data_IF_061342973455
#
_entry.id   IF_061342973455
#
_cell.length_a   1.000
_cell.length_b   1.000
_cell.length_c   1.000
_cell.angle_alpha   90.00
_cell.angle_beta   90.00
_cell.angle_gamma   90.00
#
_symmetry.space_group_name_H-M   'P 1'
#
loop_
_entity.id
_entity.type
_entity.pdbx_description
1 polymer ?
#
# COMPACT_ATOMS: atom_id res chain seq x y z
N UNK A 1 26.65 -51.67 1.04
CA UNK A 1 27.86 -50.50 1.47
C UNK A 1 27.16 -48.97 1.20
N UNK A 2 26.33 -48.84 0.84
CA UNK A 2 25.41 -47.42 0.30
C UNK A 2 24.84 -46.38 1.10
N UNK A 3 24.28 -47.59 2.08
CA UNK A 3 23.42 -46.87 3.49
C UNK A 3 24.43 -45.85 4.32
N UNK A 4 25.55 -46.27 4.68
CA UNK A 4 26.86 -45.40 5.69
C UNK A 4 26.80 -43.92 5.35
N UNK A 5 26.76 -43.56 4.12
CA UNK A 5 27.56 -41.96 4.09
C UNK A 5 26.44 -41.44 4.36
N UNK A 6 25.00 -41.64 4.06
CA UNK A 6 24.35 -40.48 4.37
C UNK A 6 23.66 -40.08 5.85
N UNK A 7 24.14 -40.44 6.59
CA UNK A 7 23.87 -40.91 7.83
C UNK A 7 24.86 -39.52 8.70
N UNK A 8 26.35 -39.89 7.87
CA UNK A 8 27.80 -39.10 8.41
C UNK A 8 27.44 -37.86 7.99
N UNK A 9 26.75 -37.32 6.58
CA UNK A 9 26.46 -35.78 5.80
C UNK A 9 25.06 -35.01 6.98
N UNK A 10 24.40 -35.99 7.50
CA UNK A 10 23.37 -35.31 8.26
C UNK A 10 23.69 -35.01 10.18
N UNK A 11 24.72 -36.10 10.32
CA UNK A 11 25.20 -35.32 11.65
C UNK A 11 26.34 -34.18 11.43
N UNK A 12 27.06 -34.04 9.80
CA UNK A 12 27.72 -32.63 10.06
C UNK A 12 26.68 -31.44 9.87
N UNK A 13 25.54 -31.81 8.89
CA UNK A 13 24.54 -30.13 9.25
C UNK A 13 24.14 -30.20 10.45
N UNK A 14 24.37 -30.71 11.31
CA UNK A 14 23.68 -30.47 13.03
C UNK A 14 24.61 -29.67 13.87
N UNK A 15 25.58 -29.79 13.74
CA UNK A 15 26.78 -28.88 13.83
C UNK A 15 26.92 -27.80 14.33
N UNK A 16 26.77 -27.71 12.94
CA UNK A 16 27.21 -25.82 12.44
C UNK A 16 25.54 -25.17 12.64
N UNK A 17 24.96 -25.69 13.44
CA UNK A 17 23.88 -24.10 13.75
C UNK A 17 24.66 -23.11 14.42
N UNK A 18 24.48 -21.74 13.61
CA UNK A 18 25.29 -20.48 14.51
C UNK A 18 24.39 -20.60 16.11
N UNK A 19 25.12 -20.80 17.18
CA UNK A 19 25.14 -20.39 18.33
C UNK A 19 24.11 -19.07 18.03
N UNK A 20 23.22 -18.86 18.03
CA UNK A 20 22.22 -17.71 18.68
C UNK A 20 23.24 -16.70 20.01
N UNK A 21 23.79 -16.12 19.69
CA UNK A 21 24.57 -15.25 20.60
C UNK A 21 23.52 -15.11 21.75
N UNK A 22 23.64 -15.03 22.80
CA UNK A 22 23.47 -15.26 23.97
C UNK A 22 23.09 -13.70 23.97
N UNK A 23 22.17 -12.72 24.58
CA UNK A 23 21.91 -11.88 24.66
C UNK A 23 22.37 -11.78 26.40
N UNK A 24 23.01 -10.46 26.05
CA UNK A 24 23.68 -10.22 27.07
C UNK A 24 22.37 -9.57 28.97
N UNK A 25 23.21 -10.09 29.69
CA UNK A 25 22.24 -9.70 31.15
C UNK A 25 21.59 -8.25 31.08
N UNK A 26 20.56 -8.15 32.20
CA UNK A 26 20.20 -6.96 32.32
C UNK A 26 21.26 -5.98 32.95
N UNK A 27 21.03 -4.73 32.60
CA UNK A 27 22.46 -3.84 33.05
C UNK A 27 21.17 -2.82 33.22
N UNK A 28 21.57 -1.85 34.58
CA UNK A 28 20.82 -0.60 34.62
C UNK A 28 20.43 0.30 33.73
N UNK A 29 21.17 0.56 32.46
CA UNK A 29 20.91 1.33 31.19
C UNK A 29 19.56 0.60 30.25
N UNK A 30 19.33 -0.55 31.06
CA UNK A 30 18.13 -1.43 30.42
C UNK A 30 16.49 -0.67 30.42
N UNK A 31 16.44 -0.01 31.78
CA UNK A 31 14.86 0.72 31.82
C UNK A 31 14.97 1.99 30.47
N UNK A 32 15.13 2.55 29.81
CA UNK A 32 15.35 3.63 29.24
C UNK A 32 14.41 1.93 27.49
N UNK A 33 15.64 1.35 27.71
CA UNK A 33 15.59 0.80 26.46
C UNK A 33 14.30 -0.14 26.50
N UNK A 34 13.98 -1.01 27.90
CA UNK A 34 12.76 -1.73 28.15
C UNK A 34 11.84 -0.82 28.10
N UNK A 35 11.55 0.40 28.23
CA UNK A 35 10.38 1.53 27.70
C UNK A 35 9.79 1.73 26.23
N UNK A 36 11.23 2.10 25.90
CA UNK A 36 11.10 2.21 24.08
C UNK A 36 10.33 0.80 23.53
N UNK A 37 11.28 -0.64 24.08
CA UNK A 37 10.70 -2.16 23.57
C UNK A 37 9.55 -2.26 24.24
N UNK A 38 8.89 -2.08 25.01
CA UNK A 38 7.20 -1.71 25.26
C UNK A 38 6.70 -1.30 24.87
N UNK A 39 6.85 0.04 24.54
CA UNK A 39 6.09 1.34 23.56
C UNK A 39 5.79 0.81 22.08
N UNK A 40 6.89 0.34 21.74
CA UNK A 40 7.04 -0.82 20.44
C UNK A 40 6.19 -1.77 20.00
N UNK A 41 6.13 -2.81 20.93
CA UNK A 41 5.07 -3.56 21.62
C UNK A 41 3.73 -3.16 21.52
N UNK A 42 3.53 -1.90 22.22
CA UNK A 42 1.79 -1.26 22.04
C UNK A 42 1.44 -1.14 20.70
N UNK A 43 2.71 -0.50 20.26
CA UNK A 43 2.26 -0.21 18.39
C UNK A 43 2.31 -1.31 17.70
N UNK A 44 2.41 -2.16 17.79
CA UNK A 44 2.76 -3.01 16.71
C UNK A 44 1.24 -3.77 17.32
N UNK A 45 0.86 -3.95 18.37
CA UNK A 45 -0.49 -4.44 19.41
C UNK A 45 -1.72 -3.79 18.54
N UNK A 46 -1.63 -2.49 18.52
CA UNK A 46 -2.15 -1.59 17.87
C UNK A 46 -2.69 -1.51 16.11
N UNK A 47 -1.41 -2.23 15.67
CA UNK A 47 -1.28 -2.36 14.27
C UNK A 47 -0.45 -1.24 13.57
N UNK A 48 -0.30 -0.52 14.49
CA UNK A 48 0.62 0.43 13.68
C UNK A 48 2.19 0.20 14.06
N UNK A 49 2.62 -0.74 12.40
CA UNK A 49 3.80 -1.11 12.26
C UNK A 49 4.88 -0.31 11.60
N UNK A 50 4.55 1.13 11.06
CA UNK A 50 5.36 1.79 10.90
C UNK A 50 6.15 2.82 12.15
N UNK A 51 5.19 2.66 12.96
CA UNK A 51 5.75 3.17 14.55
C UNK A 51 6.55 2.17 15.47
N UNK A 52 5.99 0.89 15.08
CA UNK A 52 7.08 0.11 15.88
C UNK A 52 8.12 -0.29 15.45
N UNK A 53 8.56 -0.17 13.95
CA UNK A 53 9.59 -0.14 13.10
C UNK A 53 10.28 0.84 13.72
N UNK A 54 10.07 1.94 13.75
CA UNK A 54 10.90 3.46 14.16
C UNK A 54 11.27 3.34 15.64
N UNK A 55 10.30 2.93 16.37
CA UNK A 55 10.87 2.58 17.99
C UNK A 55 11.73 1.66 18.22
N UNK A 56 11.71 0.59 17.42
CA UNK A 56 13.00 -0.83 17.41
C UNK A 56 14.07 -0.58 17.02
N UNK A 57 14.13 0.67 15.38
CA UNK A 57 15.08 1.24 14.84
C UNK A 57 16.18 2.23 16.17
N UNK A 58 15.42 3.15 16.72
CA UNK A 58 15.04 4.13 17.57
C UNK A 58 16.36 3.53 18.84
N UNK A 59 15.58 2.32 19.44
CA UNK A 59 16.07 1.26 20.47
C UNK A 59 17.53 0.51 20.15
N UNK A 60 17.27 0.02 18.90
CA UNK A 60 18.72 -0.44 18.42
C UNK A 60 20.45 0.58 18.15
N UNK A 61 19.11 1.51 17.14
CA UNK A 61 20.90 2.69 17.52
C UNK A 61 21.23 3.25 18.56
N UNK A 62 20.17 3.45 19.85
CA UNK A 62 20.87 3.79 21.12
C UNK A 62 21.24 2.63 22.13
N UNK A 63 20.86 1.44 22.26
CA UNK A 63 21.49 0.54 23.29
C UNK A 63 21.82 -0.73 22.69
N UNK A 64 22.58 -0.29 20.88
CA UNK A 64 23.44 -1.44 20.61
C UNK A 64 23.47 -2.94 20.94
N UNK A 65 23.97 -2.74 22.36
CA UNK A 65 24.51 -3.83 23.22
C UNK A 65 23.46 -4.24 24.17
N UNK A 66 22.31 -3.87 23.96
CA UNK A 66 21.04 -4.05 25.25
C UNK A 66 20.54 -5.69 25.19
N UNK A 67 19.69 -5.78 25.97
CA UNK A 67 19.29 -7.40 26.40
C UNK A 67 18.06 -6.94 25.38
N UNK A 68 17.60 -5.45 25.37
CA UNK A 68 16.61 -5.28 24.55
C UNK A 68 16.59 -5.24 22.91
N UNK A 69 18.00 -4.57 22.68
CA UNK A 69 18.38 -4.23 21.38
C UNK A 69 18.56 -5.96 20.69
N UNK A 70 19.10 -6.95 21.49
CA UNK A 70 18.99 -8.41 21.13
C UNK A 70 17.94 -8.86 20.46
N UNK A 71 16.89 -8.39 21.46
CA UNK A 71 15.35 -8.93 21.00
C UNK A 71 15.01 -7.93 20.04
N UNK A 72 15.20 -6.74 19.90
CA UNK A 72 14.40 -6.08 19.22
C UNK A 72 15.05 -6.05 17.68
N UNK A 73 16.16 -6.42 17.36
CA UNK A 73 16.89 -7.00 16.05
C UNK A 73 15.99 -7.70 15.03
N UNK A 74 15.86 -9.14 15.33
CA UNK A 74 14.92 -10.32 14.76
C UNK A 74 13.71 -9.55 14.37
N UNK A 75 12.84 -9.21 15.78
CA UNK A 75 11.56 -8.55 15.26
C UNK A 75 11.51 -7.06 14.44
N UNK A 76 12.58 -6.56 14.23
CA UNK A 76 12.47 -5.36 13.03
C UNK A 76 12.92 -6.25 11.87
N UNK A 77 13.79 -7.51 12.11
CA UNK A 77 13.75 -7.77 10.38
C UNK A 77 12.65 -8.69 10.18
N UNK A 78 11.88 -9.48 10.99
CA UNK A 78 10.20 -9.71 10.35
C UNK A 78 9.95 -8.87 10.31
N UNK A 79 9.65 -7.02 10.81
CA UNK A 79 8.59 -6.13 10.31
C UNK A 79 9.09 -5.62 9.04
N UNK A 80 10.84 -5.39 9.34
CA UNK A 80 10.82 -5.16 7.61
C UNK A 80 10.91 -5.91 6.38
N UNK A 81 10.75 -7.58 6.68
CA UNK A 81 10.50 -8.34 5.43
C UNK A 81 8.99 -8.57 5.49
N UNK A 82 8.28 -7.96 6.08
CA UNK A 82 7.10 -8.07 6.06
C UNK A 82 6.48 -9.40 6.76
N UNK A 83 7.14 -10.38 7.17
CA UNK A 83 6.60 -11.71 6.99
C UNK A 83 5.96 -11.77 8.78
N UNK A 84 5.05 -12.56 8.44
CA UNK A 84 4.15 -13.12 9.76
C UNK A 84 3.22 -12.08 9.97
N UNK A 85 2.99 -10.83 9.50
CA UNK A 85 1.64 -10.52 9.98
C UNK A 85 1.49 -9.49 9.07
N UNK A 86 -0.09 -9.66 8.62
CA UNK A 86 -0.96 -9.14 7.57
C UNK A 86 -0.92 -8.02 7.63
N UNK A 87 -0.24 -7.02 7.36
CA UNK A 87 -0.68 -5.59 8.06
C UNK A 87 -1.97 -4.89 7.07
N UNK A 88 -2.96 -4.74 8.09
CA UNK A 88 -4.69 -4.87 8.34
C UNK A 88 -4.91 -3.47 7.74
N UNK A 89 -4.11 -2.31 8.18
CA UNK A 89 -4.41 -1.02 7.60
C UNK A 89 -3.84 -0.92 6.10
N UNK A 90 -2.65 -1.21 5.42
CA UNK A 90 -2.02 -1.46 4.50
C UNK A 90 -3.55 -2.31 3.86
N UNK A 91 -4.11 -2.73 3.78
CA UNK A 91 -5.49 -4.03 3.49
C UNK A 91 -6.44 -3.18 3.53
N UNK A 92 -6.92 -2.79 4.46
CA UNK A 92 -7.87 -1.75 4.41
C UNK A 92 -7.77 -0.41 3.60
N UNK A 93 -6.95 0.20 3.50
CA UNK A 93 -6.60 1.18 2.75
C UNK A 93 -6.49 0.64 1.37
N UNK A 94 -6.01 -0.63 1.15
CA UNK A 94 -6.30 -0.61 -0.34
C UNK A 94 -7.32 -1.64 -0.78
N UNK A 95 -8.46 -1.99 0.10
CA UNK A 95 -9.82 -2.37 0.22
C UNK A 95 -10.50 -1.32 0.02
N UNK A 96 -10.32 -0.09 0.87
CA UNK A 96 -10.77 0.85 0.46
C UNK A 96 -10.70 1.71 -1.14
N UNK A 97 -9.89 2.04 -1.06
CA UNK A 97 -9.46 2.70 -3.03
C UNK A 97 -9.83 1.78 -3.80
N UNK A 98 -9.60 0.08 -3.94
CA UNK A 98 -10.40 -0.50 -4.53
C UNK A 98 -11.58 -0.18 -4.98
N UNK A 99 -12.31 -0.32 -3.79
CA UNK A 99 -13.93 0.49 -4.08
C UNK A 99 -14.56 1.49 -4.33
N UNK A 100 -13.86 2.48 -3.96
CA UNK A 100 -13.93 3.79 -4.46
C UNK A 100 -13.72 3.91 -6.08
N UNK A 101 -12.46 2.92 -6.36
CA UNK A 101 -12.23 3.41 -7.72
C UNK A 101 -13.33 2.18 -8.63
N UNK A 102 -13.86 1.32 -8.27
CA UNK A 102 -14.84 0.38 -8.26
C UNK A 102 -16.36 1.47 -8.97
N UNK A 103 -16.53 1.64 -7.29
CA UNK A 103 -17.44 3.02 -7.72
C UNK A 103 -17.37 3.89 -8.29
N UNK A 104 -16.10 4.86 -9.09
CA UNK A 104 -15.62 5.55 -10.07
C UNK A 104 -16.04 5.22 -11.38
N UNK A 105 -15.61 3.49 -11.78
CA UNK A 105 -15.68 3.28 -12.86
C UNK A 105 -17.03 2.61 -13.41
N UNK A 106 -17.83 2.04 -12.40
CA UNK A 106 -18.97 1.77 -12.52
C UNK A 106 -20.00 2.99 -13.15
N UNK A 107 -19.57 4.64 -12.43
CA UNK A 107 -19.97 5.55 -12.93
C UNK A 107 -19.95 6.25 -14.25
N UNK A 108 -18.55 5.91 -14.50
CA UNK A 108 -17.86 6.05 -15.98
C UNK A 108 -18.21 5.22 -17.18
N UNK A 109 -18.63 4.31 -16.81
CA UNK A 109 -19.13 2.97 -17.84
C UNK A 109 -20.49 3.66 -18.47
N UNK A 110 -21.04 4.00 -17.03
CA UNK A 110 -22.68 4.30 -17.24
C UNK A 110 -22.67 5.56 -17.88
N UNK A 111 -22.23 6.80 -17.85
CA UNK A 111 -21.46 8.17 -18.61
C UNK A 111 -21.48 7.92 -19.86
N UNK A 112 -20.71 6.88 -19.91
CA UNK A 112 -19.75 6.31 -21.38
C UNK A 112 -21.18 5.87 -21.84
N UNK A 113 -22.02 5.26 -21.45
CA UNK A 113 -23.25 4.09 -22.27
C UNK A 113 -24.18 5.28 -22.87
N UNK A 114 -24.74 6.39 -21.65
CA UNK A 114 -25.79 7.12 -22.14
C UNK A 114 -25.40 8.92 -22.81
N UNK A 115 -23.99 8.91 -22.50
CA UNK A 115 -23.89 10.07 -22.91
C UNK A 115 -24.20 11.56 -22.44
N UNK A 116 -24.46 12.26 -23.32
CA UNK A 116 -24.68 14.14 -22.91
C UNK A 116 -26.25 14.32 -22.21
N UNK A 117 -27.30 13.50 -22.74
CA UNK A 117 -28.52 14.08 -22.76
C UNK A 117 -29.13 12.83 -21.50
N UNK A 118 -28.71 12.16 -20.86
CA UNK A 118 -29.17 11.52 -19.44
C UNK A 118 -30.82 12.20 -18.93
N UNK A 119 -31.38 11.45 -19.14
CA UNK A 119 -32.74 11.65 -18.42
C UNK A 119 -33.24 11.05 -17.21
N UNK A 120 -33.92 10.70 -16.28
CA UNK A 120 -34.15 10.45 -15.15
C UNK A 120 -33.87 8.76 -14.68
N UNK A 121 -34.20 8.18 -15.64
CA UNK A 121 -34.07 6.97 -15.90
C UNK A 121 -32.52 6.59 -15.36
N UNK A 122 -31.84 7.16 -17.01
CA UNK A 122 -30.22 7.14 -17.11
C UNK A 122 -29.69 7.28 -16.21
N UNK A 123 -29.75 8.54 -15.51
CA UNK A 123 -29.60 9.26 -14.06
C UNK A 123 -29.70 7.92 -12.85
N UNK A 124 -30.43 7.45 -12.60
CA UNK A 124 -30.69 6.22 -11.54
C UNK A 124 -29.80 5.24 -12.47
N UNK A 125 -29.42 4.82 -13.14
CA UNK A 125 -28.59 3.86 -14.12
C UNK A 125 -27.29 4.22 -13.91
N UNK A 126 -27.24 5.17 -14.00
CA UNK A 126 -25.75 5.80 -13.65
C UNK A 126 -25.40 5.34 -11.78
N UNK A 127 -26.49 5.41 -10.82
CA UNK A 127 -26.21 5.52 -9.51
C UNK A 127 -26.13 4.12 -9.32
N UNK A 128 -27.01 3.40 -9.64
CA UNK A 128 -26.86 1.73 -9.52
C UNK A 128 -25.40 1.39 -9.83
N UNK A 129 -24.99 2.14 -11.68
CA UNK A 129 -23.95 0.98 -12.03
C UNK A 129 -22.66 1.44 -10.72
N UNK A 130 -22.74 3.00 -10.33
CA UNK A 130 -21.55 3.17 -9.73
C UNK A 130 -21.93 2.08 -8.21
N UNK A 131 -22.66 2.11 -8.06
CA UNK A 131 -23.08 0.66 -6.53
C UNK A 131 -22.75 -0.39 -6.97
N UNK A 132 -22.68 -0.75 -8.01
CA UNK A 132 -22.50 -2.32 -8.76
C UNK A 132 -20.80 -2.47 -8.95
N UNK A 133 -20.15 -0.89 -9.55
CA UNK A 133 -18.96 -1.08 -9.40
C UNK A 133 -18.32 -0.99 -8.32
N UNK A 134 -18.94 -0.15 -7.22
CA UNK A 134 -18.45 -0.61 -5.70
C UNK A 134 -18.40 -2.10 -5.12
N UNK A 135 -19.48 -2.88 -5.32
CA UNK A 135 -19.28 -4.16 -4.80
C UNK A 135 -18.28 -4.70 -5.79
N UNK A 136 -18.19 -4.84 -6.76
CA UNK A 136 -16.89 -5.44 -8.00
C UNK A 136 -15.71 -4.78 -7.43
N UNK A 137 -15.36 -3.67 -7.41
CA UNK A 137 -14.02 -3.55 -6.41
C UNK A 137 -13.73 -4.31 -5.22
N UNK A 138 -14.52 -3.84 -4.49
CA UNK A 138 -14.74 -4.39 -2.88
C UNK A 138 -14.74 -6.33 -2.84
N UNK A 139 -14.96 -7.22 -3.86
CA UNK A 139 -15.39 -8.34 -3.56
C UNK A 139 -14.02 -8.86 -3.94
N UNK A 140 -13.40 -8.59 -5.01
CA UNK A 140 -12.10 -8.88 -5.46
C UNK A 140 -10.98 -8.18 -4.45
N UNK A 141 -10.66 -6.86 -4.31
CA UNK A 141 -10.03 -6.87 -3.37
C UNK A 141 -9.74 -7.50 -2.26
N UNK A 142 -10.90 -7.72 -1.35
CA UNK A 142 -10.97 -8.82 -0.56
C UNK A 142 -9.97 -9.95 -0.34
N UNK A 143 -10.71 -10.86 -1.47
CA UNK A 143 -10.08 -12.09 -2.52
C UNK A 143 -8.56 -11.89 -2.76
N UNK A 144 -8.42 -11.02 -3.43
CA UNK A 144 -6.77 -10.66 -3.69
C UNK A 144 -5.88 -10.30 -2.72
N UNK A 145 -6.32 -9.32 -1.70
CA UNK A 145 -4.88 -8.61 -0.75
C UNK A 145 -5.47 -9.93 0.72
N UNK A 146 -5.97 -11.04 1.40
CA UNK A 146 -5.61 -12.14 1.63
C UNK A 146 -3.97 -12.48 1.47
N UNK A 147 -3.92 -12.64 0.26
CA UNK A 147 -2.15 -13.42 -0.34
C UNK A 147 -1.57 -12.22 -0.42
N UNK A 148 -1.64 -10.97 -0.67
CA UNK A 148 -0.68 -9.93 -0.97
C UNK A 148 -0.18 -9.46 0.03
N UNK A 149 1.17 -9.18 0.25
CA UNK A 149 1.96 -8.28 1.48
C UNK A 149 1.47 -7.41 1.07
N UNK A 150 0.70 -6.41 1.10
CA UNK A 150 0.24 -5.21 1.47
C UNK A 150 1.12 -4.11 2.53
N UNK A 151 2.24 -3.46 2.09
CA UNK A 151 2.51 -2.35 2.25
C UNK A 151 1.33 -1.27 2.76
N UNK A 152 0.95 -0.17 4.12
CA UNK A 152 0.46 1.36 3.80
C UNK A 152 0.90 1.85 2.72
N UNK A 153 2.21 2.20 2.78
CA UNK A 153 2.64 2.73 1.60
C UNK A 153 2.27 2.63 0.21
N UNK A 154 2.73 1.23 -0.03
CA UNK A 154 2.33 0.65 -1.49
C UNK A 154 0.85 0.58 -1.52
N UNK A 155 -0.15 0.47 -0.63
CA UNK A 155 -1.46 0.69 -0.64
C UNK A 155 -1.90 2.09 -0.96
N UNK A 156 -1.37 2.74 -0.02
CA UNK A 156 -1.09 4.65 -0.55
C UNK A 156 -0.84 4.60 -1.89
N UNK A 157 0.36 4.36 -2.60
CA UNK A 157 0.67 4.64 -4.08
C UNK A 157 -0.45 3.62 -5.32
N UNK A 158 -0.31 3.00 -4.81
CA UNK A 158 -1.98 1.92 -5.70
C UNK A 158 -2.97 3.12 -5.86
N UNK A 159 -3.47 3.39 -4.74
CA UNK A 159 -4.76 4.23 -4.99
C UNK A 159 -4.82 5.87 -5.08
N UNK A 160 -3.13 6.30 -4.58
CA UNK A 160 -2.87 7.57 -5.74
C UNK A 160 -3.02 7.09 -7.52
N UNK A 161 -2.62 6.11 -7.75
CA UNK A 161 -1.73 5.94 -9.46
C UNK A 161 -3.84 5.86 -10.00
N UNK A 162 -4.69 5.55 -9.02
CA UNK A 162 -6.15 5.34 -10.14
C UNK A 162 -6.67 7.10 -10.05
N UNK A 163 -6.63 7.50 -8.78
CA UNK A 163 -6.97 8.65 -8.25
C UNK A 163 -6.41 10.18 -9.33
N UNK A 164 -4.77 9.60 -9.59
CA UNK A 164 -4.29 10.70 -10.04
C UNK A 164 -4.43 10.27 -12.01
N UNK A 165 -4.79 9.31 -12.63
CA UNK A 165 -4.95 9.39 -13.76
C UNK A 165 -6.32 9.49 -13.78
N UNK A 166 -7.36 9.76 -13.08
CA UNK A 166 -8.70 10.19 -13.08
C UNK A 166 -8.27 11.62 -13.09
N UNK A 167 -7.83 12.22 -12.49
CA UNK A 167 -7.36 14.11 -12.41
C UNK A 167 -6.80 14.53 -13.77
N UNK A 168 -6.12 13.51 -14.23
CA UNK A 168 -5.27 13.96 -15.41
C UNK A 168 -6.53 13.71 -16.69
N UNK A 169 -7.47 12.70 -16.70
CA UNK A 169 -8.29 12.73 -17.68
C UNK A 169 -9.20 13.70 -17.51
N UNK A 170 -9.86 14.09 -15.99
CA UNK A 170 -10.23 15.31 -16.24
C UNK A 170 -9.89 16.51 -16.61
N UNK A 171 -8.50 16.43 -16.19
CA UNK A 171 -8.07 18.12 -16.44
C UNK A 171 -7.70 17.83 -17.97
N UNK A 172 -7.33 16.96 -19.02
CA UNK A 172 -7.42 17.45 -20.70
C UNK A 172 -8.70 17.65 -20.83
N UNK A 173 -9.67 17.72 -20.25
CA UNK A 173 -11.22 18.29 -20.89
C UNK A 173 -10.97 19.31 -20.71
N UNK A 174 -10.04 20.40 -19.88
CA UNK A 174 -10.16 21.47 -19.98
C UNK A 174 -9.18 22.25 -20.63
N UNK A 175 -8.62 21.97 -21.38
CA UNK A 175 -7.71 22.39 -22.38
C UNK A 175 -8.40 23.25 -23.22
N UNK A 176 -7.62 23.85 -23.61
CA UNK A 176 -8.12 24.79 -24.85
C UNK A 176 -8.55 24.37 -26.02
N UNK A 177 -8.11 23.36 -26.63
CA UNK A 177 -8.45 22.47 -27.68
C UNK A 177 -9.23 21.13 -27.93
N UNK A 178 -9.77 20.53 -26.63
CA UNK A 178 -10.69 19.67 -26.09
C UNK A 178 -12.49 19.95 -26.08
N UNK A 179 -12.85 20.62 -27.60
CA UNK A 179 -14.49 19.65 -27.45
C UNK A 179 -14.73 18.47 -27.72
N UNK A 180 -14.35 17.62 -25.95
CA UNK A 180 -14.88 16.59 -25.79
C UNK A 180 -15.82 16.52 -25.19
N UNK A 181 -16.25 15.50 -25.89
CA UNK A 181 -17.78 15.47 -25.78
C UNK A 181 -17.66 14.01 -24.33
N UNK A 182 -19.25 14.31 -23.43
CA UNK A 182 -18.89 13.80 -21.90
C UNK A 182 -18.37 12.25 -21.87
N UNK A 183 -18.69 11.39 -23.08
CA UNK A 183 -18.08 10.56 -23.82
C UNK A 183 -16.78 10.00 -23.50
N UNK A 184 -16.43 10.93 -24.40
CA UNK A 184 -14.67 11.13 -24.32
C UNK A 184 -14.30 11.21 -22.99
N UNK A 185 -14.89 12.49 -22.38
CA UNK A 185 -13.93 12.73 -21.39
C UNK A 185 -13.74 11.53 -19.93
N UNK A 186 -15.58 11.30 -19.60
CA UNK A 186 -15.52 9.69 -18.85
C UNK A 186 -14.56 8.58 -19.19
N UNK A 187 -14.55 8.72 -20.85
CA UNK A 187 -13.51 7.45 -21.73
C UNK A 187 -12.40 7.55 -21.22
N UNK A 188 -11.84 8.90 -21.55
CA UNK A 188 -10.00 9.17 -20.78
C UNK A 188 -10.06 9.33 -19.85
N UNK A 189 -10.62 9.69 -18.46
CA UNK A 189 -10.55 9.13 -17.25
C UNK A 189 -10.37 8.22 -16.57
N UNK A 190 -11.52 7.07 -17.38
CA UNK A 190 -11.76 5.81 -17.00
C UNK A 190 -10.49 4.76 -17.15
N UNK A 191 -10.06 5.18 -18.55
CA UNK A 191 -8.72 4.97 -18.56
C UNK A 191 -7.20 5.36 -18.43
N UNK A 192 -7.42 6.30 -17.84
CA UNK A 192 -5.63 6.83 -17.15
C UNK A 192 -6.24 6.54 -15.57
N UNK A 193 -7.03 6.45 -15.33
CA UNK A 193 -7.08 5.79 -14.06
C UNK A 193 -6.94 4.19 -14.11
N UNK A 194 -7.34 3.69 -14.69
CA UNK A 194 -6.83 2.11 -14.80
C UNK A 194 -5.43 1.87 -15.49
N UNK A 195 -5.15 2.63 -16.17
CA UNK A 195 -3.25 2.73 -16.44
C UNK A 195 -2.35 2.93 -15.15
N UNK A 196 -3.16 4.48 -14.21
CA UNK A 196 -2.33 4.75 -13.23
C UNK A 196 -2.51 3.89 -12.05
N UNK A 197 -3.98 3.12 -11.74
CA UNK A 197 -3.97 2.30 -11.15
C UNK A 197 -3.20 0.66 -10.95
N UNK A 198 -2.62 0.27 -12.56
CA UNK A 198 -2.24 -0.81 -12.84
C UNK A 198 -0.56 -0.59 -12.81
N UNK A 199 -0.27 0.50 -13.38
CA UNK A 199 1.44 1.01 -13.37
C UNK A 199 1.46 0.89 -11.66
N UNK A 200 1.10 1.39 -10.91
CA UNK A 200 1.42 2.07 -9.31
C UNK A 200 1.15 0.51 -9.02
N UNK A 201 0.12 -0.56 -9.24
CA UNK A 201 0.62 -1.99 -8.92
C UNK A 201 1.34 -2.85 -8.99
N UNK A 202 2.09 -2.29 -10.22
CA UNK A 202 2.93 -3.22 -10.88
C UNK A 202 4.38 -2.06 -10.17
N UNK A 203 5.00 -1.01 -10.23
CA UNK A 203 5.91 -0.17 -9.75
C UNK A 203 6.03 -0.87 -8.02
N UNK A 204 5.11 -0.66 -7.19
CA UNK A 204 5.24 -0.83 -6.05
C UNK A 204 5.33 -2.42 -5.86
N UNK A 205 5.67 -3.20 -6.87
CA UNK A 205 6.33 -4.82 -6.67
C UNK A 205 7.35 -4.59 -6.88
N UNK A 206 8.21 -3.79 -7.17
CA UNK A 206 9.37 -3.82 -7.43
C UNK A 206 10.04 -2.62 -6.24
N UNK A 207 9.66 -1.30 -6.02
CA UNK A 207 9.81 -0.25 -5.18
C UNK A 207 8.66 -1.01 -3.80
N UNK A 208 9.95 -0.49 -2.88
CA UNK A 208 9.58 -0.50 -1.62
C UNK A 208 9.30 0.99 -1.19
N UNK A 209 7.67 1.58 -1.32
CA UNK A 209 7.40 2.63 -0.63
C UNK A 209 6.96 3.05 0.47
N UNK A 210 8.19 3.87 1.04
CA UNK A 210 7.92 4.39 2.62
C UNK A 210 6.72 5.16 2.66
N UNK A 211 5.86 4.77 3.88
CA UNK A 211 4.85 5.53 4.46
C UNK A 211 4.86 7.09 4.04
N UNK A 212 5.62 7.82 4.52
CA UNK A 212 6.02 8.96 4.32
C UNK A 212 6.07 9.54 2.64
N UNK A 213 6.99 8.94 2.02
CA UNK A 213 7.43 8.93 0.87
C UNK A 213 5.46 9.03 -0.43
N UNK A 214 5.14 7.95 0.07
CA UNK A 214 3.98 7.72 -0.35
C UNK A 214 2.91 9.11 0.55
N UNK A 215 2.45 9.17 1.47
CA UNK A 215 1.95 10.43 1.59
C UNK A 215 2.68 11.87 1.04
N UNK A 216 3.56 12.29 0.93
CA UNK A 216 4.20 13.38 0.57
C UNK A 216 3.69 13.23 -1.26
N UNK A 217 3.93 12.31 -1.99
CA UNK A 217 3.70 12.19 -3.40
C UNK A 217 2.14 12.02 -3.99
N UNK A 218 1.43 11.67 -2.79
CA UNK A 218 -0.10 11.82 -2.91
C UNK A 218 -0.79 12.78 -2.47
N UNK A 219 -0.32 13.69 -1.83
CA UNK A 219 -0.61 15.19 -1.67
C UNK A 219 -0.55 16.25 -2.69
N UNK A 220 0.89 15.77 -2.67
CA UNK A 220 1.20 17.10 -3.96
C UNK A 220 1.40 17.04 -5.14
N UNK A 221 0.63 15.30 -5.94
CA UNK A 221 0.11 15.23 -6.95
C UNK A 221 -1.27 15.88 -7.74
N UNK A 222 -2.13 16.27 -6.94
CA UNK A 222 -3.35 16.37 -7.71
C UNK A 222 -3.41 17.62 -7.89
N UNK A 223 -2.48 18.34 -6.84
CA UNK A 223 -2.57 19.84 -7.32
C UNK A 223 -1.66 19.92 -8.35
N UNK A 224 -0.58 19.38 -8.75
CA UNK A 224 0.36 19.60 -9.79
C UNK A 224 -0.29 19.72 -11.03
N UNK A 225 -1.58 18.64 -11.20
CA UNK A 225 -2.23 18.44 -12.41
C UNK A 225 -3.11 19.67 -12.51
N UNK A 226 -3.77 20.13 -11.39
CA UNK A 226 -4.49 21.54 -11.65
C UNK A 226 -3.70 22.70 -11.69
N UNK A 227 -2.53 22.90 -11.28
CA UNK A 227 -1.79 23.98 -11.63
C UNK A 227 -1.55 24.26 -13.33
N UNK A 228 -1.35 22.99 -13.49
CA UNK A 228 -0.37 22.88 -15.11
C UNK A 228 -1.32 22.52 -15.52
N UNK A 229 -3.05 22.39 -15.62
CA UNK A 229 -4.36 22.49 -16.52
C UNK A 229 -4.66 23.87 -16.23
N UNK A 230 -4.36 24.62 -15.53
CA UNK A 230 -5.01 25.96 -14.90
C UNK A 230 -3.99 27.18 -15.79
N UNK A 231 -2.26 26.79 -15.92
CA UNK A 231 -1.32 27.44 -16.87
C UNK A 231 -1.72 27.25 -17.87
N UNK A 232 -2.11 25.99 -18.58
CA UNK A 232 -2.03 25.45 -19.90
C UNK A 232 -3.46 26.42 -20.66
N UNK A 233 -4.64 26.56 -19.85
CA UNK A 233 -5.37 27.55 -20.43
C UNK A 233 -5.52 28.79 -20.92
N UNK A 234 -4.01 29.30 -19.93
CA UNK A 234 -3.71 30.74 -20.05
C UNK A 234 -3.36 31.32 -21.65
#
# INVERSE_FOLDING_TARGET
MRFMSVWMLLAFLWSSLPARAACPGVSEQDEEARALYEEALAAEVKGNLGQARELLERLIARHPDGMFACWARPRLEDLRSGKGRINREGRAQFITGATLYGAWSGLSIAMIATGEDMDDAEGKAAIWSAIGGSVAGLVPSILLSSDLPMSTGRATMINFGWSWGLWHGMAFSFMPAPDLSARTTFGLSLGLSALGWGGAFALTHYLDVADGDAALVSTTGPWFTWFTAAIGTL
#
